data_IF_266513179437
#
_entry.id   IF_266513179437
#
_cell.length_a   1.000
_cell.length_b   1.000
_cell.length_c   1.000
_cell.angle_alpha   90.00
_cell.angle_beta   90.00
_cell.angle_gamma   90.00
#
_symmetry.space_group_name_H-M   'P 1'
#
loop_
_entity.id
_entity.type
_entity.pdbx_description
1 polymer ?
#
# COMPACT_ATOMS: atom_id res chain seq x y z
N UNK A 1 -6.88 15.87 1.23
CA UNK A 1 -7.07 14.79 2.68
C UNK A 1 -8.35 14.16 2.54
N UNK A 2 -9.16 14.96 2.96
CA UNK A 2 -10.57 14.81 3.85
C UNK A 2 -11.38 14.14 2.80
N UNK A 3 -11.24 14.87 1.49
CA UNK A 3 -12.41 14.01 0.41
C UNK A 3 -11.94 12.40 -0.36
N UNK A 4 -10.99 12.10 0.30
CA UNK A 4 -10.42 11.04 0.01
C UNK A 4 -10.84 9.55 1.52
N UNK A 5 -10.65 10.37 2.23
CA UNK A 5 -10.61 10.17 3.69
C UNK A 5 -12.56 9.44 3.87
N UNK A 6 -13.50 10.71 3.39
CA UNK A 6 -14.50 10.45 3.51
C UNK A 6 -14.99 9.28 2.14
N UNK A 7 -14.86 9.18 1.01
CA UNK A 7 -14.74 8.29 0.01
C UNK A 7 -15.17 7.43 0.29
N UNK A 8 -13.91 6.71 1.62
CA UNK A 8 -13.30 5.27 2.14
C UNK A 8 -13.87 4.97 3.20
N UNK A 9 -14.79 6.24 3.89
CA UNK A 9 -15.88 6.02 4.80
C UNK A 9 -17.54 5.79 4.17
N UNK A 10 -17.85 6.55 3.24
CA UNK A 10 -18.84 6.06 2.33
C UNK A 10 -18.93 4.61 1.47
N UNK A 11 -17.58 4.09 0.85
CA UNK A 11 -17.49 2.56 0.74
C UNK A 11 -17.62 1.78 1.62
N UNK A 12 -16.66 1.94 2.86
CA UNK A 12 -16.78 0.82 3.96
C UNK A 12 -18.08 0.53 4.32
N UNK A 13 -19.03 2.07 4.76
CA UNK A 13 -20.15 1.90 5.04
C UNK A 13 -21.16 1.10 4.14
N UNK A 14 -21.63 1.19 3.09
CA UNK A 14 -22.22 0.70 1.35
C UNK A 14 -21.78 -0.59 1.78
N UNK A 15 -20.10 -1.08 1.48
CA UNK A 15 -19.86 -2.62 1.42
C UNK A 15 -20.16 -2.91 2.81
N UNK A 16 -20.09 -2.88 3.81
CA UNK A 16 -20.21 -3.71 4.84
C UNK A 16 -22.26 -3.79 4.96
N UNK A 17 -22.87 -3.02 4.58
CA UNK A 17 -24.18 -2.91 4.70
C UNK A 17 -24.44 -4.39 3.98
N UNK A 18 -23.81 -3.94 2.56
CA UNK A 18 -24.00 -4.79 1.69
C UNK A 18 -23.85 -6.23 2.05
N UNK A 19 -22.60 -6.49 2.56
CA UNK A 19 -21.98 -7.76 2.68
C UNK A 19 -23.28 -8.42 3.81
N UNK A 20 -23.45 -7.51 5.16
CA UNK A 20 -24.34 -7.77 6.34
C UNK A 20 -25.47 -8.32 5.21
N UNK A 21 -25.72 -7.52 4.43
CA UNK A 21 -27.24 -8.18 3.88
C UNK A 21 -27.47 -9.33 3.37
N UNK A 22 -26.34 -9.66 2.73
CA UNK A 22 -26.41 -11.02 1.79
C UNK A 22 -25.66 -11.98 2.24
N UNK A 23 -24.96 -12.18 3.34
CA UNK A 23 -23.58 -13.06 3.53
C UNK A 23 -23.79 -13.04 5.28
N UNK A 24 -24.58 -12.32 5.41
CA UNK A 24 -24.12 -12.61 6.91
C UNK A 24 -25.48 -13.94 7.73
N UNK A 25 -26.11 -14.45 6.83
CA UNK A 25 -26.94 -15.92 6.99
C UNK A 25 -25.91 -17.05 6.61
N UNK A 26 -25.33 -17.13 6.03
CA UNK A 26 -24.55 -18.24 5.54
C UNK A 26 -23.10 -18.25 6.07
N UNK A 27 -22.78 -18.73 7.39
CA UNK A 27 -21.92 -19.08 8.03
C UNK A 27 -20.68 -20.00 7.35
N UNK A 28 -20.83 -20.90 6.35
CA UNK A 28 -19.64 -21.17 5.33
C UNK A 28 -19.43 -20.25 4.03
N UNK A 29 -20.15 -19.62 4.11
CA UNK A 29 -19.96 -18.26 3.15
C UNK A 29 -18.61 -17.41 3.85
N UNK A 30 -19.14 -17.31 5.35
CA UNK A 30 -17.94 -16.15 5.87
C UNK A 30 -16.42 -17.10 6.14
N UNK A 31 -16.71 -18.04 6.38
CA UNK A 31 -15.53 -19.25 6.67
C UNK A 31 -14.87 -19.05 5.24
N UNK A 32 -15.00 -19.31 4.00
CA UNK A 32 -14.79 -19.42 2.98
C UNK A 32 -14.12 -18.31 2.81
N UNK A 33 -14.40 -16.91 2.54
CA UNK A 33 -14.20 -15.59 2.49
C UNK A 33 -12.95 -15.28 3.59
N UNK A 34 -13.00 -15.66 4.69
CA UNK A 34 -11.69 -15.90 5.57
C UNK A 34 -10.54 -16.49 4.88
N UNK A 35 -11.01 -17.82 4.61
CA UNK A 35 -9.94 -18.63 4.00
C UNK A 35 -9.61 -17.92 2.69
N UNK A 36 -10.61 -17.35 1.95
CA UNK A 36 -9.57 -16.92 0.77
C UNK A 36 -8.78 -16.00 1.05
N UNK A 37 -9.24 -14.71 1.85
CA UNK A 37 -8.53 -13.49 2.76
C UNK A 37 -7.44 -14.39 2.86
N UNK A 38 -7.05 -15.03 3.68
CA UNK A 38 -5.85 -15.58 4.65
C UNK A 38 -5.16 -15.73 3.47
N UNK A 39 -5.27 -16.47 2.80
CA UNK A 39 -4.84 -16.89 1.06
C UNK A 39 -3.93 -16.24 0.43
N UNK A 40 -4.75 -14.77 0.44
CA UNK A 40 -5.13 -13.47 -0.66
C UNK A 40 -3.53 -13.42 -0.13
N UNK A 41 -3.31 -12.83 1.58
CA UNK A 41 -2.73 -12.21 2.21
C UNK A 41 -0.96 -13.16 2.76
N UNK A 42 -1.27 -14.43 2.32
CA UNK A 42 0.06 -15.28 2.54
C UNK A 42 0.88 -15.15 0.75
N UNK A 43 0.07 -15.47 0.03
CA UNK A 43 0.63 -14.75 -1.31
C UNK A 43 1.15 -13.42 -1.84
N UNK A 44 0.20 -12.87 -1.68
CA UNK A 44 0.39 -11.17 -1.50
C UNK A 44 1.79 -10.65 -0.31
N UNK A 45 1.86 -11.49 0.98
CA UNK A 45 3.25 -11.35 1.55
C UNK A 45 4.83 -11.60 1.03
N UNK A 46 4.42 -13.37 0.58
CA UNK A 46 5.56 -14.20 -0.71
C UNK A 46 6.32 -13.19 -1.58
N UNK A 47 5.24 -12.58 -2.49
CA UNK A 47 5.50 -11.64 -3.16
C UNK A 47 6.24 -10.26 -2.92
N UNK A 48 6.03 -9.85 -1.53
CA UNK A 48 6.23 -8.71 -0.94
C UNK A 48 7.99 -8.58 -0.23
N UNK A 49 8.28 -9.89 0.12
CA UNK A 49 9.16 -10.65 0.16
C UNK A 49 10.63 -10.71 -0.92
N UNK A 50 9.95 -10.73 -1.98
CA UNK A 50 10.72 -11.26 -2.81
C UNK A 50 10.86 -9.67 -3.70
N UNK A 51 10.43 -8.77 -3.66
CA UNK A 51 10.10 -7.20 -3.73
C UNK A 51 11.20 -6.58 -2.71
N UNK A 52 10.98 -6.88 -1.73
CA UNK A 52 11.85 -6.15 -0.71
C UNK A 52 13.40 -6.38 -0.80
N UNK A 53 13.64 -7.88 -1.05
CA UNK A 53 14.90 -8.14 -1.27
C UNK A 53 15.62 -7.65 -2.70
N UNK A 54 14.41 -7.69 -3.00
CA UNK A 54 15.03 -7.25 -4.75
C UNK A 54 15.26 -5.63 -4.41
N UNK A 55 14.62 -5.04 -3.62
CA UNK A 55 15.11 -3.19 -3.35
C UNK A 55 16.33 -2.80 -2.26
N UNK A 56 16.14 -3.83 -1.54
CA UNK A 56 17.03 -3.76 -0.39
C UNK A 56 18.87 -4.66 -0.35
N UNK A 57 18.85 -5.78 -1.36
CA UNK A 57 19.75 -6.55 -1.33
C UNK A 57 19.98 -7.23 -0.65
N UNK A 58 19.10 -7.58 1.00
CA UNK A 58 18.97 -7.86 1.71
C UNK A 58 17.91 -9.02 2.25
N UNK A 59 17.84 -9.57 3.22
CA UNK A 59 16.60 -10.85 3.88
C UNK A 59 15.71 -10.02 3.70
N UNK A 60 14.37 -9.95 3.71
CA UNK A 60 13.32 -9.17 4.07
C UNK A 60 12.76 -9.73 5.11
N UNK A 61 13.39 -10.46 6.18
CA UNK A 61 13.25 -10.52 7.47
C UNK A 61 13.68 -9.48 8.17
N UNK A 62 14.85 -8.83 7.43
CA UNK A 62 15.12 -7.40 8.85
C UNK A 62 14.51 -6.61 8.73
N UNK A 63 13.44 -6.24 7.63
CA UNK A 63 12.01 -5.22 7.41
C UNK A 63 11.15 -5.57 7.32
N UNK A 64 10.45 -5.76 9.01
CA UNK A 64 9.12 -6.62 8.85
C UNK A 64 8.06 -4.92 8.52
N UNK A 65 8.52 -4.10 8.71
CA UNK A 65 7.38 -2.86 8.50
C UNK A 65 7.77 -2.97 6.95
N UNK A 66 8.74 -2.64 6.21
CA UNK A 66 8.27 -2.72 5.00
C UNK A 66 7.97 -3.67 4.22
N UNK A 67 8.38 -4.68 4.75
CA UNK A 67 7.85 -6.17 4.22
C UNK A 67 6.02 -5.91 4.02
N UNK A 68 5.61 -5.40 5.25
CA UNK A 68 4.33 -5.83 5.77
C UNK A 68 3.80 -4.70 4.51
N UNK A 69 4.13 -3.45 4.83
CA UNK A 69 3.91 -2.16 3.71
C UNK A 69 3.71 -3.21 2.47
N UNK A 70 4.71 -3.17 1.92
CA UNK A 70 4.97 -4.06 0.24
C UNK A 70 3.62 -5.26 0.35
N UNK A 71 3.56 -5.98 1.46
CA UNK A 71 2.44 -6.68 1.01
C UNK A 71 0.63 -6.07 1.28
N UNK A 72 0.62 -4.77 1.97
CA UNK A 72 -0.59 -4.00 1.52
C UNK A 72 -0.60 -3.46 0.28
N UNK A 73 0.27 -2.94 -0.21
CA UNK A 73 0.58 -2.78 -1.62
C UNK A 73 0.28 -3.59 -2.20
N UNK A 74 0.22 -4.56 -2.53
CA UNK A 74 -0.01 -5.89 -3.36
C UNK A 74 -1.27 -6.23 -3.38
N UNK A 75 -1.71 -6.20 -2.03
CA UNK A 75 -3.22 -6.21 -1.66
C UNK A 75 -4.05 -5.28 -2.81
N UNK A 76 -3.10 -4.28 -2.34
CA UNK A 76 -4.05 -2.61 -2.73
C UNK A 76 -4.51 -3.37 -4.13
N UNK A 77 -3.22 -3.36 -5.20
CA UNK A 77 -3.17 -3.04 -6.75
C UNK A 77 -4.02 -4.55 -6.83
N UNK A 78 -4.66 -5.34 -6.17
CA UNK A 78 -5.28 -6.42 -6.38
C UNK A 78 -6.53 -6.07 -6.33
N UNK A 79 -6.73 -5.98 -5.19
CA UNK A 79 -8.51 -4.95 -5.18
C UNK A 79 -8.29 -3.78 -5.94
N UNK A 80 -7.68 -2.96 -6.24
CA UNK A 80 -7.91 -1.82 -7.53
C UNK A 80 -8.64 -2.66 -8.69
N UNK A 81 -7.94 -3.55 -9.14
CA UNK A 81 -8.48 -4.49 -10.48
C UNK A 81 -9.65 -5.33 -9.86
N UNK A 82 -10.03 -5.91 -9.08
CA UNK A 82 -11.01 -7.05 -8.65
C UNK A 82 -12.28 -6.56 -8.49
N UNK A 83 -11.84 -5.10 -7.58
CA UNK A 83 -13.09 -4.31 -7.31
C UNK A 83 -13.66 -3.05 -7.84
N UNK A 84 -12.56 -2.24 -7.96
CA UNK A 84 -12.65 -0.90 -8.05
C UNK A 84 -13.12 -0.58 -9.31
N UNK A 85 -12.44 -1.23 -10.17
CA UNK A 85 -12.80 -1.24 -11.74
C UNK A 85 -13.96 -1.41 -12.08
N UNK A 86 -14.58 -2.77 -12.04
CA UNK A 86 -16.09 -3.10 -11.85
C UNK A 86 -17.16 -2.34 -11.43
N UNK A 87 -16.86 -1.71 -9.93
CA UNK A 87 -17.67 -1.10 -9.23
C UNK A 87 -18.11 0.46 -9.82
N UNK A 88 -16.59 0.67 -10.41
CA UNK A 88 -16.44 2.47 -11.43
C UNK A 88 -17.47 2.31 -12.50
N UNK A 89 -17.41 1.26 -13.46
CA UNK A 89 -18.14 0.71 -14.14
C UNK A 89 -19.74 0.54 -14.09
N UNK A 90 -20.10 -0.43 -13.01
CA UNK A 90 -21.35 -0.55 -12.86
C UNK A 90 -21.97 0.73 -12.04
N UNK A 91 -21.39 1.48 -11.45
CA UNK A 91 -21.99 2.35 -10.67
C UNK A 91 -22.05 3.79 -11.79
N UNK A 92 -21.15 3.89 -13.17
CA UNK A 92 -21.43 5.21 -14.21
C UNK A 92 -22.42 4.50 -14.97
N UNK A 93 -23.04 3.24 -15.44
CA UNK A 93 -23.46 2.86 -15.99
C UNK A 93 -25.42 2.71 -15.36
N UNK A 94 -25.34 2.47 -13.94
CA UNK A 94 -26.35 2.65 -13.27
C UNK A 94 -26.58 3.86 -13.17
N UNK A 95 -25.86 5.32 -13.31
CA UNK A 95 -25.93 6.50 -13.08
C UNK A 95 -26.54 6.60 -14.40
N UNK A 96 -26.67 6.59 -15.08
CA UNK A 96 -26.68 7.14 -16.93
C UNK A 96 -27.71 6.24 -16.84
N UNK A 97 -28.21 4.87 -16.61
CA UNK A 97 -30.09 4.49 -16.29
C UNK A 97 -30.80 5.19 -15.37
N UNK A 98 -30.53 5.49 -14.05
CA UNK A 98 -31.30 6.32 -13.33
C UNK A 98 -31.40 8.00 -13.76
N UNK A 99 -30.65 8.31 -14.40
CA UNK A 99 -30.79 9.62 -15.53
C UNK A 99 -31.57 9.64 -16.33
N UNK A 100 -31.39 8.91 -17.29
CA UNK A 100 -32.63 8.16 -18.55
C UNK A 100 -33.58 8.16 -17.92
N UNK A 101 -34.24 7.56 -16.67
CA UNK A 101 -35.55 7.22 -16.00
C UNK A 101 -35.91 8.33 -15.04
N UNK A 102 -35.72 9.60 -15.20
CA UNK A 102 -35.83 10.58 -14.67
C UNK A 102 -35.72 10.57 -12.56
N UNK A 103 -35.40 9.67 -12.09
CA UNK A 103 -35.44 9.21 -10.64
C UNK A 103 -34.22 9.93 -9.96
N UNK A 104 -34.38 11.01 -10.06
CA UNK A 104 -32.62 12.05 -9.43
C UNK A 104 -32.21 11.78 -8.21
N UNK A 105 -33.19 10.97 -6.82
CA UNK A 105 -33.03 10.18 -6.39
C UNK A 105 -31.87 9.43 -6.02
N UNK A 106 -32.50 8.06 -6.80
CA UNK A 106 -31.16 6.87 -7.22
C UNK A 106 -29.88 7.41 -7.84
N UNK A 107 -29.95 7.97 -8.88
CA UNK A 107 -29.03 9.18 -9.72
C UNK A 107 -27.85 9.69 -8.85
N UNK A 108 -28.56 10.62 -7.79
CA UNK A 108 -27.45 10.84 -7.08
C UNK A 108 -26.32 9.89 -6.20
N UNK A 109 -27.54 9.28 -5.69
CA UNK A 109 -26.90 7.96 -4.84
C UNK A 109 -25.45 7.34 -5.58
N UNK A 110 -25.82 6.97 -6.67
CA UNK A 110 -25.20 6.24 -7.92
C UNK A 110 -23.62 7.53 -8.38
N UNK A 111 -24.26 8.49 -8.20
CA UNK A 111 -23.44 9.43 -8.28
C UNK A 111 -22.41 9.56 -7.20
N UNK A 112 -22.71 9.36 -6.33
CA UNK A 112 -22.09 9.93 -4.95
C UNK A 112 -20.88 8.78 -4.51
N UNK A 113 -21.22 7.20 -5.31
CA UNK A 113 -20.30 6.03 -5.10
C UNK A 113 -19.88 6.79 -6.33
N UNK A 114 -19.81 6.68 -7.58
CA UNK A 114 -19.03 6.81 -8.66
C UNK A 114 -17.85 8.12 -8.25
N UNK A 115 -17.98 8.99 -7.99
CA UNK A 115 -17.08 10.10 -7.28
C UNK A 115 -16.48 9.75 -6.45
N UNK A 116 -16.71 8.63 -5.27
CA UNK A 116 -15.74 8.32 -3.75
C UNK A 116 -14.89 7.10 -4.82
N UNK A 117 -15.55 6.10 -5.27
CA UNK A 117 -14.50 5.53 -6.27
C UNK A 117 -13.85 5.95 -6.82
N UNK A 118 -14.05 6.93 -7.95
CA UNK A 118 -12.71 7.86 -8.76
C UNK A 118 -12.07 8.41 -7.79
N UNK A 119 -11.87 8.85 -6.56
CA UNK A 119 -11.15 9.55 -5.62
C UNK A 119 -10.28 8.29 -5.36
N UNK A 120 -10.73 7.32 -5.14
CA UNK A 120 -10.22 6.14 -4.10
C UNK A 120 -9.51 5.73 -5.13
N UNK A 121 -9.97 5.66 -6.71
CA UNK A 121 -8.84 4.82 -7.74
C UNK A 121 -7.35 5.52 -7.83
N UNK A 122 -8.05 7.02 -7.87
CA UNK A 122 -6.88 7.65 -8.20
C UNK A 122 -5.59 7.82 -7.49
N UNK A 123 -6.31 7.48 -6.18
CA UNK A 123 -5.44 7.98 -5.06
C UNK A 123 -4.70 6.11 -5.18
N UNK A 124 -4.71 5.07 -4.85
CA UNK A 124 -4.16 3.75 -5.55
C UNK A 124 -3.44 4.27 -6.81
N UNK A 125 -4.14 4.56 -7.66
CA UNK A 125 -3.31 4.29 -9.34
C UNK A 125 -1.79 5.49 -9.34
N UNK A 126 -2.02 6.61 -8.26
CA UNK A 126 -0.92 7.35 -7.98
C UNK A 126 0.31 6.46 -6.79
N UNK A 127 -0.56 6.48 -6.31
CA UNK A 127 0.77 5.50 -4.81
C UNK A 127 1.47 4.12 -5.15
N UNK A 128 0.33 3.11 -5.30
CA UNK A 128 0.49 1.57 -5.53
C UNK A 128 1.03 1.52 -6.89
N UNK A 129 0.34 1.95 -8.23
CA UNK A 129 1.25 1.18 -9.33
C UNK A 129 2.21 1.64 -9.67
N UNK A 130 2.64 3.04 -9.71
CA UNK A 130 3.96 3.43 -10.68
C UNK A 130 5.17 2.63 -9.74
N UNK A 131 5.54 1.99 -10.43
CA UNK A 131 6.91 0.84 -10.18
C UNK A 131 7.90 1.89 -8.91
N UNK A 132 7.87 3.45 -9.68
CA UNK A 132 9.43 3.47 -9.06
C UNK A 132 8.78 4.60 -7.66
N UNK A 133 7.40 4.88 -7.98
CA UNK A 133 6.23 5.92 -6.93
C UNK A 133 6.66 4.60 -5.54
N UNK A 134 6.23 2.94 -5.77
CA UNK A 134 6.08 2.02 -4.65
C UNK A 134 7.38 1.98 -4.26
N UNK A 135 8.61 1.52 -4.72
CA UNK A 135 9.90 1.54 -4.64
C UNK A 135 10.06 2.66 -3.61
N UNK A 136 10.13 3.68 -3.57
CA UNK A 136 10.33 5.20 -3.37
C UNK A 136 9.45 5.53 -1.76
N UNK A 137 8.22 4.79 -1.82
CA UNK A 137 7.76 4.65 -0.49
C UNK A 137 8.04 3.84 0.07
N UNK A 138 8.60 2.81 -0.37
CA UNK A 138 8.83 1.42 0.65
C UNK A 138 10.41 2.12 1.31
N UNK A 139 11.27 2.80 0.16
CA UNK A 139 12.03 3.19 0.69
C UNK A 139 12.20 4.12 2.12
N UNK A 140 11.18 4.89 1.92
CA UNK A 140 10.68 6.15 3.00
C UNK A 140 10.19 5.34 4.47
N UNK A 141 9.24 4.30 4.17
CA UNK A 141 8.77 3.69 4.94
C UNK A 141 9.84 2.85 6.01
N UNK A 142 10.75 1.40 5.46
CA UNK A 142 11.72 1.62 5.46
C UNK A 142 12.80 2.51 6.52
N UNK A 143 12.72 3.34 5.99
CA UNK A 143 13.73 4.50 7.08
C UNK A 143 13.15 4.79 7.83
N UNK A 144 12.13 5.15 8.06
CA UNK A 144 11.60 5.54 9.48
C UNK A 144 11.19 4.69 10.66
N UNK A 145 11.05 3.60 9.53
CA UNK A 145 10.39 2.33 10.91
C UNK A 145 11.43 1.34 11.17
N UNK A 146 11.71 0.48 10.00
CA UNK A 146 12.91 -0.25 10.54
C UNK A 146 14.52 -0.30 10.51
N UNK A 147 15.02 1.29 10.09
CA UNK A 147 16.69 1.51 10.33
C UNK A 147 16.30 2.45 11.31
N UNK A 148 17.24 1.99 12.28
CA UNK A 148 17.95 3.00 13.55
C UNK A 148 18.84 4.07 13.34
N UNK A 149 18.08 5.10 13.43
CA UNK A 149 19.07 6.15 13.69
C UNK A 149 19.92 6.28 14.37
N UNK A 150 19.74 5.79 15.45
CA UNK A 150 20.73 5.97 16.88
C UNK A 150 21.77 5.05 17.06
N UNK A 151 22.19 3.80 16.26
CA UNK A 151 22.82 2.91 16.38
C UNK A 151 24.62 3.78 15.65
N UNK A 152 25.67 3.26 16.97
CA UNK A 152 26.89 3.81 16.60
C UNK A 152 27.47 2.71 16.17
N UNK A 153 27.73 2.27 14.67
CA UNK A 153 28.27 1.48 14.23
C UNK A 153 30.18 1.91 13.65
N UNK A 154 31.07 1.70 14.06
CA UNK A 154 31.81 1.53 13.69
C UNK A 154 31.98 1.69 12.08
N UNK A 155 32.59 2.85 11.52
CA UNK A 155 33.03 3.15 9.77
C UNK A 155 31.53 3.40 9.43
N UNK A 156 30.08 3.95 10.13
CA UNK A 156 29.12 4.58 9.56
C UNK A 156 29.99 6.05 8.60
N UNK A 157 29.44 5.97 7.01
CA UNK A 157 29.52 7.22 6.27
C UNK A 157 28.91 8.26 7.00
N UNK A 158 28.91 9.82 7.11
CA UNK A 158 29.35 10.90 7.99
C UNK A 158 27.48 11.17 7.51
N UNK A 159 27.15 11.17 6.04
CA UNK A 159 25.95 10.97 5.34
C UNK A 159 24.72 10.10 5.68
N UNK A 160 25.11 9.03 6.55
CA UNK A 160 24.36 8.15 7.07
C UNK A 160 22.89 8.38 7.72
N UNK A 161 21.80 7.77 7.91
CA UNK A 161 20.39 8.30 7.82
C UNK A 161 20.41 6.93 9.02
N UNK A 162 20.66 5.63 8.91
CA UNK A 162 20.69 4.88 9.66
C UNK A 162 21.03 3.35 9.43
N UNK A 163 20.93 2.36 10.23
CA UNK A 163 21.57 1.35 9.72
C UNK A 163 20.10 0.22 10.24
N UNK A 164 20.64 -0.94 9.74
CA UNK A 164 19.71 -2.23 9.62
C UNK A 164 20.47 -3.44 9.93
N UNK A 165 20.35 -3.77 10.60
CA UNK A 165 21.35 -5.33 11.40
C UNK A 165 21.20 -6.47 10.74
N UNK A 166 21.80 -7.11 10.30
CA UNK A 166 21.86 -8.56 9.99
C UNK A 166 21.63 -9.85 10.67
N UNK A 167 20.93 -11.03 10.37
CA UNK A 167 20.73 -11.81 11.67
C UNK A 167 20.72 -11.36 13.06
N UNK A 168 21.25 -12.66 13.45
CA UNK A 168 20.93 -12.95 14.85
C UNK A 168 22.29 -12.19 15.66
N UNK A 169 23.46 -12.24 15.08
CA UNK A 169 24.49 -11.85 16.13
C UNK A 169 24.81 -10.09 15.55
N UNK A 170 23.66 -9.75 14.86
CA UNK A 170 23.80 -8.30 15.09
C UNK A 170 25.40 -7.37 14.52
N UNK A 171 26.40 -8.45 14.09
CA UNK A 171 27.13 -8.10 13.99
C UNK A 171 27.84 -7.15 12.79
N UNK A 172 26.93 -7.14 11.67
CA UNK A 172 26.98 -6.66 10.43
C UNK A 172 25.08 -6.06 10.60
N UNK A 173 26.01 -4.80 9.76
CA UNK A 173 24.42 -3.87 9.39
C UNK A 173 24.19 -3.20 8.04
N UNK A 174 23.38 -2.96 7.38
CA UNK A 174 23.40 -2.18 6.13
C UNK A 174 22.97 -0.97 6.30
N UNK A 175 23.45 -0.05 5.73
CA UNK A 175 23.76 1.53 6.31
C UNK A 175 22.53 2.15 4.71
N UNK A 176 21.58 2.55 5.50
CA UNK A 176 21.31 3.68 4.69
C UNK A 176 21.28 4.80 4.20
N UNK A 177 21.88 5.30 2.76
CA UNK A 177 22.23 6.80 2.40
C UNK A 177 21.21 7.54 2.64
N UNK A 178 21.95 8.92 2.88
CA UNK A 178 20.43 9.70 3.05
C UNK A 178 19.57 9.95 1.79
N UNK A 179 18.75 10.04 2.21
CA UNK A 179 17.85 10.38 1.57
C UNK A 179 17.72 11.31 0.66
N UNK A 180 17.96 11.64 -0.66
CA UNK A 180 18.01 12.19 -1.76
C UNK A 180 16.28 12.89 -2.51
N UNK A 181 15.92 13.86 -2.22
CA UNK A 181 14.70 14.45 -2.74
C UNK A 181 14.82 14.52 -4.02
N UNK A 182 14.36 13.77 -5.43
CA UNK A 182 13.87 14.20 -6.63
C UNK A 182 13.45 14.78 -6.83
N UNK A 183 12.33 15.23 -6.55
CA UNK A 183 11.00 15.76 -6.81
C UNK A 183 9.70 15.76 -6.06
N UNK A 184 9.39 17.06 -5.62
CA UNK A 184 8.11 17.39 -4.06
C UNK A 184 7.04 17.31 -5.10
N UNK A 185 6.53 16.11 -5.39
CA UNK A 185 5.00 15.92 -6.27
C UNK A 185 4.27 16.44 -5.72
N UNK A 186 3.63 17.07 -5.68
CA UNK A 186 2.26 18.15 -5.36
C UNK A 186 0.71 16.72 -5.37
N UNK A 187 1.01 15.39 -6.47
CA UNK A 187 0.60 14.62 -6.89
C UNK A 187 0.69 13.47 -5.61
N UNK A 188 1.32 12.87 -4.68
CA UNK A 188 1.96 11.71 -3.83
C UNK A 188 2.02 12.20 -2.91
N UNK A 189 1.64 11.20 -1.83
CA UNK A 189 1.08 11.57 -0.51
C UNK A 189 2.68 11.54 0.03
N UNK A 190 3.91 10.90 -0.43
CA UNK A 190 4.98 10.81 -0.33
C UNK A 190 5.92 11.84 -1.33
N UNK A 191 7.08 12.27 -0.32
CA UNK A 191 7.67 12.75 -1.73
C UNK A 191 8.83 11.69 -2.54
N UNK A 192 9.01 12.27 -3.89
CA UNK A 192 9.54 11.47 -4.46
C UNK A 192 11.13 11.30 -4.37
N UNK A 193 11.73 10.23 -3.91
CA UNK A 193 12.84 10.06 -3.48
C UNK A 193 13.84 8.89 -3.80
N UNK A 194 14.64 9.21 -4.53
CA UNK A 194 15.67 8.17 -5.19
C UNK A 194 16.06 6.87 -4.30
N UNK A 195 16.17 6.03 -5.10
CA UNK A 195 16.32 4.83 -4.05
C UNK A 195 17.63 4.54 -4.64
N UNK A 196 18.94 3.99 -3.54
CA UNK A 196 19.80 3.90 -4.11
C UNK A 196 20.13 2.08 -4.75
N UNK A 197 20.92 2.15 -5.47
CA UNK A 197 21.15 1.02 -6.50
C UNK A 197 21.87 -0.13 -5.10
N UNK A 198 22.38 0.43 -4.26
CA UNK A 198 23.30 -0.35 -3.62
C UNK A 198 23.29 -0.11 -2.23
N UNK A 199 23.65 -1.07 -1.07
CA UNK A 199 23.34 -0.35 0.33
C UNK A 199 24.80 -1.18 0.98
N UNK A 200 25.63 -0.26 1.45
CA UNK A 200 26.39 -0.78 2.06
C UNK A 200 26.45 -1.36 3.35
N UNK A 201 27.64 -2.23 3.38
CA UNK A 201 27.26 -3.07 4.65
C UNK A 201 28.63 -2.70 5.68
N UNK A 202 28.19 -2.50 6.78
CA UNK A 202 29.48 -2.37 7.85
C UNK A 202 29.59 -3.11 8.86
N UNK A 203 30.65 -3.73 9.62
CA UNK A 203 30.91 -4.14 10.90
C UNK A 203 29.99 -3.62 12.14
N UNK A 204 29.34 -3.71 12.68
CA UNK A 204 28.83 -3.23 14.42
C UNK A 204 29.30 -4.44 15.27
N UNK A 205 30.41 -3.65 16.23
CA UNK A 205 30.66 -4.15 17.74
C UNK A 205 29.27 -4.92 18.79
#
# INVERSE_FOLDING_TARGET
MSGAALGLVVLATVTSRFLDRHFAEFMSAKILALATFALATYVAHGRAVGEVSAIFQIDASALPHATTAASAMVIATWIYLAAVLPILIDSAVLMLYYYGKSEGGNAMIAFAILISSVLWAGLLNFQAMPAHARKSNLYQIALEMDFNKRSHCSGLPADSEGVVFLGPDQRRATVAPRLVEIKRSSRTIFKQVQVPENFDIVNCP
#
